data_IF_818243370527
#
_entry.id   IF_818243370527
#
_cell.length_a   1.000
_cell.length_b   1.000
_cell.length_c   1.000
_cell.angle_alpha   90.00
_cell.angle_beta   90.00
_cell.angle_gamma   90.00
#
_symmetry.space_group_name_H-M   'P 1'
#
loop_
_entity.id
_entity.type
_entity.pdbx_description
1 polymer ?
#
# COMPACT_ATOMS: atom_id res chain seq x y z
N UNK A 1 26.71 -63.24 -26.04
CA UNK A 1 26.73 -62.84 -24.56
C UNK A 1 26.32 -61.17 -24.95
N UNK A 2 25.44 -60.68 -24.01
CA UNK A 2 25.42 -59.20 -24.43
C UNK A 2 25.85 -58.54 -23.55
N UNK A 3 26.51 -57.40 -23.91
CA UNK A 3 26.49 -56.35 -22.97
C UNK A 3 25.77 -55.32 -22.86
N UNK A 4 25.70 -55.50 -21.58
CA UNK A 4 25.29 -54.81 -20.46
C UNK A 4 25.66 -53.24 -20.55
N UNK A 5 25.75 -52.20 -21.58
CA UNK A 5 25.90 -51.16 -21.30
C UNK A 5 25.28 -50.22 -19.83
N UNK A 6 26.10 -50.04 -18.81
CA UNK A 6 25.50 -49.90 -18.06
C UNK A 6 25.24 -47.85 -17.81
N UNK A 7 24.42 -46.84 -18.10
CA UNK A 7 24.60 -45.67 -18.63
C UNK A 7 25.40 -44.63 -17.35
N UNK A 8 26.32 -44.41 -17.85
CA UNK A 8 27.45 -43.76 -16.94
C UNK A 8 26.74 -42.42 -17.00
N UNK A 9 26.83 -41.86 -15.37
CA UNK A 9 26.84 -40.50 -14.85
C UNK A 9 26.08 -39.71 -15.45
N UNK A 10 24.77 -39.26 -14.54
CA UNK A 10 24.45 -37.87 -14.57
C UNK A 10 25.15 -36.86 -15.20
N UNK A 11 25.17 -36.10 -15.96
CA UNK A 11 26.21 -35.00 -16.55
C UNK A 11 25.94 -34.22 -15.66
N UNK A 12 26.78 -33.21 -14.76
CA UNK A 12 26.94 -32.25 -14.72
C UNK A 12 26.15 -30.77 -14.79
N UNK A 13 25.85 -31.16 -15.65
CA UNK A 13 24.85 -30.32 -16.65
C UNK A 13 23.23 -30.55 -16.19
N UNK A 14 23.05 -31.97 -16.08
CA UNK A 14 21.41 -32.37 -15.19
C UNK A 14 21.64 -31.73 -13.92
N UNK A 15 22.40 -32.08 -13.18
CA UNK A 15 22.67 -31.86 -12.04
C UNK A 15 22.00 -30.83 -11.55
N UNK A 16 23.26 -29.67 -12.41
CA UNK A 16 22.89 -28.23 -12.25
C UNK A 16 21.59 -27.84 -12.24
N UNK A 17 20.97 -28.34 -13.43
CA UNK A 17 19.57 -28.13 -13.86
C UNK A 17 18.62 -28.51 -12.61
N UNK A 18 18.92 -30.06 -12.08
CA UNK A 18 18.18 -30.50 -10.96
C UNK A 18 18.03 -29.64 -9.48
N UNK A 19 19.53 -29.22 -9.57
CA UNK A 19 19.72 -28.06 -8.34
C UNK A 19 18.78 -26.84 -8.81
N UNK A 20 19.18 -26.27 -9.98
CA UNK A 20 18.31 -24.65 -10.27
C UNK A 20 16.78 -25.03 -9.97
N UNK A 21 16.15 -26.32 -10.20
CA UNK A 21 14.81 -26.51 -10.03
C UNK A 21 14.47 -26.73 -8.86
N UNK A 22 15.41 -27.12 -7.77
CA UNK A 22 15.16 -27.20 -6.13
C UNK A 22 15.49 -25.98 -5.17
N UNK A 23 16.07 -24.74 -6.21
CA UNK A 23 16.36 -23.62 -5.17
C UNK A 23 15.23 -22.86 -4.76
N UNK A 24 15.11 -22.99 -3.47
CA UNK A 24 13.74 -21.94 -2.90
C UNK A 24 14.14 -20.89 -2.39
N UNK A 25 13.09 -19.91 -3.07
CA UNK A 25 13.05 -18.06 -2.57
C UNK A 25 12.87 -18.23 -1.51
N UNK A 26 14.37 -17.25 -1.29
CA UNK A 26 13.87 -16.97 0.92
C UNK A 26 12.39 -15.80 1.02
N UNK A 27 12.09 -16.30 2.33
CA UNK A 27 10.86 -15.26 2.65
C UNK A 27 11.13 -13.87 2.91
N UNK A 28 12.21 -12.95 3.03
CA UNK A 28 12.47 -12.24 2.30
C UNK A 28 12.65 -11.40 1.59
N UNK A 29 13.03 -12.23 0.33
CA UNK A 29 12.91 -12.13 -1.04
C UNK A 29 11.87 -12.13 -1.69
N UNK A 30 11.05 -13.45 -1.03
CA UNK A 30 9.02 -13.13 -1.65
C UNK A 30 8.56 -11.84 -0.83
N UNK A 31 8.58 -11.48 0.18
CA UNK A 31 8.05 -10.23 0.96
C UNK A 31 8.39 -9.17 0.14
N UNK A 32 9.51 -8.96 0.11
CA UNK A 32 9.94 -7.79 -0.86
C UNK A 32 9.42 -7.93 -2.22
N UNK A 33 9.40 -8.82 -3.34
CA UNK A 33 8.66 -8.87 -4.34
C UNK A 33 7.25 -8.91 -4.20
N UNK A 34 6.37 -9.25 -3.19
CA UNK A 34 4.92 -9.22 -2.72
C UNK A 34 4.68 -7.39 -2.56
N UNK A 35 5.71 -6.86 -1.73
CA UNK A 35 5.26 -5.58 -1.61
C UNK A 35 5.94 -4.62 -3.19
N UNK A 36 6.74 -4.63 -3.42
CA UNK A 36 6.98 -3.82 -4.83
C UNK A 36 5.78 -4.52 -6.20
N UNK A 37 5.37 -5.13 -6.00
CA UNK A 37 4.64 -5.31 -6.63
C UNK A 37 2.96 -5.80 -6.99
N UNK A 38 2.71 -5.32 -5.57
CA UNK A 38 1.50 -5.44 -4.74
C UNK A 38 0.97 -6.65 -4.83
N UNK A 39 1.89 -7.98 -5.41
CA UNK A 39 0.90 -8.94 -5.29
C UNK A 39 1.05 -9.99 -4.44
N UNK A 40 -0.33 -10.96 -4.14
CA UNK A 40 -0.60 -11.22 -2.79
C UNK A 40 0.24 -12.67 -2.76
N UNK A 41 1.12 -12.92 -1.69
CA UNK A 41 1.89 -14.46 -1.69
C UNK A 41 0.75 -15.62 -2.57
N UNK A 42 -0.48 -15.94 -2.44
CA UNK A 42 -0.75 -17.08 -3.51
C UNK A 42 -0.19 -16.57 -4.80
N UNK A 43 -0.84 -15.44 -5.25
CA UNK A 43 -0.50 -15.45 -6.72
C UNK A 43 1.05 -15.44 -6.71
N UNK A 44 2.09 -14.83 -5.83
CA UNK A 44 3.29 -14.77 -6.48
C UNK A 44 3.78 -16.58 -6.12
N UNK A 45 3.39 -17.17 -5.36
CA UNK A 45 4.12 -18.30 -5.19
C UNK A 45 3.56 -19.14 -6.15
N UNK A 46 2.35 -18.74 -6.60
CA UNK A 46 1.78 -19.83 -8.11
C UNK A 46 2.74 -19.19 -9.03
N UNK A 47 3.30 -18.03 -9.22
CA UNK A 47 3.98 -17.91 -10.69
C UNK A 47 5.21 -18.43 -10.63
N UNK A 48 6.44 -18.21 -9.13
CA UNK A 48 7.12 -18.74 -9.29
C UNK A 48 7.22 -20.54 -9.14
N UNK A 49 6.14 -21.54 -9.27
CA UNK A 49 6.03 -22.44 -9.18
C UNK A 49 5.82 -22.85 -11.06
N UNK A 50 5.50 -21.92 -11.48
CA UNK A 50 5.31 -22.02 -12.97
C UNK A 50 7.05 -21.52 -13.56
N UNK A 51 7.65 -21.14 -13.19
CA UNK A 51 9.33 -20.95 -13.56
C UNK A 51 9.91 -21.76 -13.14
N UNK A 52 9.52 -22.78 -12.51
CA UNK A 52 10.48 -23.65 -12.07
C UNK A 52 10.86 -23.45 -10.21
N UNK A 53 10.45 -22.54 -9.54
CA UNK A 53 11.27 -22.19 -8.50
C UNK A 53 9.97 -22.22 -7.40
N UNK A 54 10.59 -23.37 -6.21
CA UNK A 54 9.88 -23.15 -5.13
C UNK A 54 9.54 -22.16 -4.31
N UNK A 55 8.21 -21.87 -3.99
CA UNK A 55 8.06 -20.59 -3.10
C UNK A 55 8.41 -21.20 -1.73
N UNK A 56 8.86 -20.29 -0.36
CA UNK A 56 8.77 -19.97 0.64
C UNK A 56 7.77 -20.47 1.03
N UNK A 57 7.90 -21.14 2.50
CA UNK A 57 6.96 -21.10 3.09
C UNK A 57 5.45 -20.14 3.62
N UNK A 58 4.20 -19.86 3.43
CA UNK A 58 3.62 -18.46 3.47
C UNK A 58 3.92 -18.17 5.28
N UNK A 59 3.90 -19.30 6.16
CA UNK A 59 4.24 -18.64 7.84
C UNK A 59 5.40 -17.74 8.28
N UNK A 60 6.83 -17.98 7.22
CA UNK A 60 7.73 -17.48 7.44
C UNK A 60 7.95 -16.40 6.55
N UNK A 61 7.09 -16.29 5.25
CA UNK A 61 6.98 -14.83 4.86
C UNK A 61 6.37 -13.76 5.56
N UNK A 62 5.16 -14.15 6.48
CA UNK A 62 4.32 -13.48 7.56
C UNK A 62 5.09 -13.32 8.51
N UNK A 63 5.72 -14.01 9.13
CA UNK A 63 6.77 -14.00 10.18
C UNK A 63 7.84 -12.45 9.88
N UNK A 64 8.24 -13.10 8.80
CA UNK A 64 8.71 -11.87 8.18
C UNK A 64 8.60 -10.22 7.76
N UNK A 65 7.21 -10.43 7.45
CA UNK A 65 6.19 -9.31 7.42
C UNK A 65 5.88 -8.45 8.78
N UNK A 66 5.82 -9.35 10.10
CA UNK A 66 5.81 -8.81 11.06
C UNK A 66 6.89 -7.89 11.66
N UNK A 67 8.32 -8.67 11.33
CA UNK A 67 9.65 -8.20 11.70
C UNK A 67 9.86 -6.62 10.75
N UNK A 68 9.65 -7.10 9.97
CA UNK A 68 9.77 -5.83 8.80
C UNK A 68 8.61 -3.96 9.05
N UNK A 69 7.07 -4.50 9.67
CA UNK A 69 6.50 -4.03 9.98
C UNK A 69 6.75 -2.53 10.51
N UNK A 70 7.74 -2.55 11.61
CA UNK A 70 7.87 -1.33 12.63
C UNK A 70 9.06 -0.55 12.01
N UNK A 71 10.02 -1.40 11.04
CA UNK A 71 10.76 -0.69 10.18
C UNK A 71 9.89 0.63 8.97
N UNK A 72 8.95 -0.74 8.77
CA UNK A 72 8.10 0.50 7.67
C UNK A 72 7.26 1.33 8.34
N UNK A 73 6.53 1.15 9.62
CA UNK A 73 6.00 2.26 10.15
C UNK A 73 6.96 3.43 10.58
N UNK A 74 7.84 3.27 11.10
CA UNK A 74 9.24 4.26 11.69
C UNK A 74 9.55 4.85 10.28
N UNK A 75 9.99 4.57 9.17
CA UNK A 75 10.45 4.84 7.70
C UNK A 75 9.44 6.18 7.19
N UNK A 76 8.05 5.33 7.56
CA UNK A 76 6.11 6.33 6.98
C UNK A 76 6.74 7.27 7.83
N UNK A 77 6.70 7.39 9.25
CA UNK A 77 6.42 8.68 9.86
C UNK A 77 7.62 9.55 9.43
N UNK A 78 9.42 9.27 8.94
CA UNK A 78 10.31 10.23 9.05
C UNK A 78 10.12 10.67 7.96
N UNK A 79 9.62 9.92 6.55
CA UNK A 79 9.12 10.37 5.24
C UNK A 79 7.76 11.32 5.05
N UNK A 80 6.69 11.35 6.02
CA UNK A 80 5.87 12.27 6.53
C UNK A 80 6.65 13.59 7.28
N UNK A 81 7.05 13.44 8.40
CA UNK A 81 8.19 14.89 8.69
C UNK A 81 8.46 15.66 7.42
N UNK A 82 9.82 14.86 7.29
CA UNK A 82 10.36 15.30 5.68
C UNK A 82 9.64 16.18 4.76
N UNK A 83 8.36 15.50 4.32
CA UNK A 83 7.58 16.12 3.46
C UNK A 83 6.66 17.57 3.65
N UNK A 84 6.38 17.02 5.77
CA UNK A 84 5.67 18.04 5.62
C UNK A 84 6.46 19.55 5.93
N UNK A 85 7.61 18.94 6.12
CA UNK A 85 8.52 20.59 6.88
C UNK A 85 9.22 20.99 5.45
N UNK A 86 8.77 20.70 4.01
CA UNK A 86 8.87 21.11 2.63
C UNK A 86 7.38 21.43 1.87
N UNK A 87 6.58 21.38 2.64
CA UNK A 87 5.24 21.59 2.32
C UNK A 87 4.83 22.69 1.58
N UNK A 88 4.53 23.01 0.33
CA UNK A 88 4.67 24.55 -0.61
C UNK A 88 3.63 25.61 -0.17
N UNK A 89 2.41 24.69 0.69
CA UNK A 89 1.38 25.31 0.76
C UNK A 89 -0.04 25.20 -0.22
N UNK A 90 0.28 24.18 -1.13
CA UNK A 90 -0.67 23.95 -2.44
C UNK A 90 -1.36 22.60 -1.91
N UNK A 91 -2.29 21.90 -1.47
CA UNK A 91 -2.31 20.62 -0.97
C UNK A 91 -3.33 19.57 -1.74
N UNK A 92 -3.63 18.90 -2.20
CA UNK A 92 -4.46 17.75 -3.23
C UNK A 92 -4.58 16.65 -2.15
N UNK A 93 -6.25 16.55 -2.20
CA UNK A 93 -6.79 15.45 -1.42
C UNK A 93 -7.49 14.67 -2.17
N UNK A 94 -7.04 13.74 -2.31
CA UNK A 94 -7.88 12.36 -3.11
C UNK A 94 -7.87 11.16 -2.52
N UNK A 95 -9.28 9.92 -3.59
CA UNK A 95 -9.61 9.15 -2.48
C UNK A 95 -9.27 8.19 -3.62
N UNK A 96 -8.69 6.91 -3.31
CA UNK A 96 -8.17 5.38 -4.14
C UNK A 96 -9.49 4.39 -3.32
N UNK A 97 -10.16 3.66 -4.01
CA UNK A 97 -11.48 2.92 -3.90
C UNK A 97 -10.43 1.37 -4.59
N UNK A 98 -10.60 0.50 -3.12
CA UNK A 98 -10.41 -0.56 -3.32
C UNK A 98 -11.38 -1.42 -4.91
N UNK A 99 -12.27 -1.16 -4.74
CA UNK A 99 -13.33 -1.47 -5.37
C UNK A 99 -14.67 -0.43 -6.66
N UNK A 100 -14.90 -0.88 -7.63
CA UNK A 100 -15.96 0.29 -8.41
C UNK A 100 -17.14 0.24 -7.51
N UNK A 101 -17.73 -0.64 -7.11
CA UNK A 101 -18.94 -0.60 -6.57
C UNK A 101 -18.91 -1.22 -4.92
N UNK A 102 -19.86 -0.81 -4.64
CA UNK A 102 -19.34 -0.79 -3.34
C UNK A 102 -18.12 -1.11 -2.33
N UNK A 103 -17.20 -0.24 -2.47
CA UNK A 103 -15.89 -0.65 -2.14
C UNK A 103 -15.85 -0.89 -0.66
N UNK A 104 -15.04 -1.85 -0.28
CA UNK A 104 -14.65 -2.35 0.95
C UNK A 104 -13.88 -1.34 2.31
N UNK A 105 -13.28 -0.74 1.20
CA UNK A 105 -12.27 0.16 1.54
C UNK A 105 -11.89 1.10 0.56
N UNK A 106 -11.29 2.31 1.29
CA UNK A 106 -10.72 3.63 0.23
C UNK A 106 -9.42 4.16 1.43
N UNK A 107 -8.46 4.63 0.48
CA UNK A 107 -7.23 5.09 1.22
C UNK A 107 -7.18 6.55 0.53
N UNK A 108 -7.50 7.36 1.58
CA UNK A 108 -7.84 9.21 1.51
C UNK A 108 -6.25 9.61 1.30
N UNK A 109 -5.52 10.40 0.47
CA UNK A 109 -4.50 10.83 0.68
C UNK A 109 -4.16 12.03 0.54
N UNK A 110 -3.45 12.88 1.55
CA UNK A 110 -3.52 14.81 1.19
C UNK A 110 -1.96 14.25 1.15
N UNK A 111 -1.78 15.24 -0.02
CA UNK A 111 -0.33 15.35 -1.18
C UNK A 111 -0.05 16.98 -1.54
N UNK A 112 1.66 16.86 -1.48
CA UNK A 112 1.69 18.42 -2.03
C UNK A 112 1.59 18.85 -3.38
N UNK A 113 0.89 19.38 -3.68
CA UNK A 113 0.46 19.54 -5.25
C UNK A 113 1.55 19.92 -5.91
N UNK A 114 2.72 20.77 -5.41
CA UNK A 114 4.16 20.73 -6.01
C UNK A 114 5.31 19.98 -5.93
N UNK A 115 5.17 19.76 -4.35
CA UNK A 115 6.31 18.56 -4.34
C UNK A 115 6.13 17.59 -4.59
N UNK A 116 4.75 16.69 -4.91
CA UNK A 116 4.15 15.41 -5.17
C UNK A 116 4.05 14.71 -3.96
N UNK A 117 4.83 14.81 -2.70
CA UNK A 117 5.12 14.47 -1.78
C UNK A 117 3.66 14.04 -0.96
N UNK A 118 4.05 13.23 0.15
CA UNK A 118 2.77 12.62 0.80
C UNK A 118 2.85 13.06 2.14
N UNK A 119 1.50 14.27 2.16
CA UNK A 119 1.73 15.22 3.64
C UNK A 119 0.89 14.18 5.26
N UNK A 120 -0.47 12.98 4.66
CA UNK A 120 -0.54 12.25 5.26
C UNK A 120 -1.62 11.46 4.71
N UNK A 121 -2.24 9.86 4.86
CA UNK A 121 -2.57 9.18 4.21
C UNK A 121 -3.29 8.11 4.98
N UNK A 122 -4.46 7.75 5.33
CA UNK A 122 -5.45 7.31 6.06
C UNK A 122 -6.37 5.62 4.97
N UNK A 123 -5.64 4.41 5.32
CA UNK A 123 -7.13 3.76 4.78
C UNK A 123 -8.12 3.85 5.92
N UNK A 124 -9.69 3.90 5.06
CA UNK A 124 -10.80 3.60 5.57
C UNK A 124 -11.08 2.01 5.48
N UNK A 125 -11.81 1.63 6.43
CA UNK A 125 -12.32 -0.09 5.79
C UNK A 125 -13.30 -0.50 6.68
N UNK A 126 -14.19 -0.54 5.75
CA UNK A 126 -15.64 -0.64 6.50
C UNK A 126 -15.77 -2.56 7.70
N UNK A 127 -16.46 -2.12 8.38
CA UNK A 127 -16.52 -2.86 9.34
C UNK A 127 -17.48 -4.17 9.04
N UNK A 128 -17.08 -5.53 9.16
CA UNK A 128 -17.56 -6.87 8.83
C UNK A 128 -16.23 -7.39 7.99
N UNK A 129 -16.92 -8.83 7.42
CA UNK A 129 -16.20 -9.38 6.60
C UNK A 129 -14.74 -9.91 6.82
N UNK A 130 -14.43 -10.35 8.00
CA UNK A 130 -12.82 -10.50 8.85
C UNK A 130 -11.70 -9.90 8.00
N UNK A 131 -12.57 -8.46 8.02
CA UNK A 131 -11.06 -7.28 7.32
C UNK A 131 -10.53 -7.22 8.79
N UNK A 132 -9.31 -6.68 8.44
CA UNK A 132 -8.08 -6.19 9.66
C UNK A 132 -8.53 -4.52 9.59
N UNK A 133 -7.94 -4.18 10.55
CA UNK A 133 -7.99 -2.32 10.94
C UNK A 133 -9.59 -2.05 10.53
N UNK A 134 -10.90 -2.50 10.91
CA UNK A 134 -11.94 -1.85 10.34
C UNK A 134 -11.94 -0.86 11.44
N UNK A 135 -12.83 0.42 10.97
CA UNK A 135 -13.50 1.41 12.04
C UNK A 135 -14.09 2.16 11.35
N UNK A 136 -15.32 1.80 10.09
CA UNK A 136 -15.80 2.52 8.97
C UNK A 136 -17.32 1.66 8.73
N UNK A 137 -18.64 1.85 9.92
CA UNK A 137 -19.68 1.62 9.88
C UNK A 137 -20.59 2.61 8.96
N UNK A 138 -20.42 3.16 8.48
CA UNK A 138 -21.23 4.24 7.71
C UNK A 138 -21.57 3.88 5.76
N UNK A 139 -22.56 4.09 5.81
CA UNK A 139 -22.21 4.45 4.15
C UNK A 139 -21.04 4.36 3.17
N UNK A 140 -20.89 3.37 2.24
CA UNK A 140 -19.30 3.51 1.60
C UNK A 140 -19.34 5.05 0.30
N UNK A 141 -20.17 5.46 0.08
CA UNK A 141 -20.18 6.67 -0.09
C UNK A 141 -19.71 7.77 0.48
N UNK A 142 -19.96 7.84 1.85
CA UNK A 142 -19.36 8.41 2.58
C UNK A 142 -17.60 8.65 3.28
N UNK A 143 -17.23 7.61 2.90
CA UNK A 143 -15.75 6.97 3.52
C UNK A 143 -14.91 7.88 3.23
N UNK A 144 -15.09 8.57 1.55
CA UNK A 144 -13.93 9.57 1.61
C UNK A 144 -14.44 10.74 2.42
N UNK A 145 -15.42 11.61 2.30
CA UNK A 145 -15.28 12.64 3.39
C UNK A 145 -14.89 12.34 4.95
N UNK A 146 -14.78 11.18 5.80
CA UNK A 146 -14.69 10.06 6.93
C UNK A 146 -13.29 10.28 6.99
N UNK A 147 -12.52 10.15 5.71
CA UNK A 147 -10.87 10.03 5.58
C UNK A 147 -10.78 11.45 5.37
N UNK A 148 -11.17 12.42 4.60
CA UNK A 148 -10.35 13.58 4.63
C UNK A 148 -10.72 14.48 6.00
N UNK A 149 -12.04 13.98 6.60
CA UNK A 149 -11.87 14.74 8.19
C UNK A 149 -10.50 13.98 9.01
N UNK A 150 -10.49 12.83 8.90
CA UNK A 150 -9.12 12.49 9.57
C UNK A 150 -7.58 12.66 9.11
N UNK A 151 -7.33 13.29 7.85
CA UNK A 151 -6.27 14.12 6.64
C UNK A 151 -6.59 15.37 7.53
N UNK A 152 -7.46 15.89 7.62
CA UNK A 152 -7.30 17.66 8.03
C UNK A 152 -7.09 17.58 10.03
N UNK A 153 -7.64 16.43 10.38
CA UNK A 153 -7.46 16.16 12.12
C UNK A 153 -5.54 16.04 12.00
N UNK A 154 -5.35 15.41 11.16
CA UNK A 154 -3.58 15.11 11.15
C UNK A 154 -3.15 16.10 10.82
N UNK A 155 -3.40 17.21 9.69
CA UNK A 155 -2.74 18.23 9.43
C UNK A 155 -2.56 19.42 10.44
N UNK A 156 -3.95 19.52 11.07
CA UNK A 156 -4.47 20.04 12.11
C UNK A 156 -3.26 19.98 13.15
N UNK A 157 -3.12 19.10 14.07
CA UNK A 157 -2.24 18.44 14.71
C UNK A 157 -1.00 18.82 14.67
N UNK A 158 -0.27 18.73 13.29
CA UNK A 158 0.93 19.08 13.03
C UNK A 158 1.51 20.50 12.47
N UNK A 159 0.28 21.11 12.77
CA UNK A 159 0.24 22.74 12.61
C UNK A 159 1.03 23.14 11.35
N UNK A 160 0.19 21.80 9.73
CA UNK A 160 -0.02 21.88 8.59
C UNK A 160 -1.09 23.03 8.02
N UNK A 161 -2.33 23.25 8.81
CA UNK A 161 -3.27 23.44 8.03
C UNK A 161 -3.04 25.12 8.02
N UNK A 162 -2.68 25.90 8.69
CA UNK A 162 -2.01 27.04 8.74
C UNK A 162 -1.41 27.53 7.39
N UNK A 163 -0.41 26.50 7.24
CA UNK A 163 0.65 27.12 6.11
C UNK A 163 -0.30 26.59 4.33
N UNK A 164 -1.75 26.28 4.37
CA UNK A 164 -2.37 25.92 3.59
C UNK A 164 -2.95 27.13 2.70
N UNK A 165 -2.44 27.40 1.40
CA UNK A 165 -3.07 28.66 0.44
C UNK A 165 -4.00 27.72 -0.12
N UNK A 166 -4.20 26.44 -0.44
CA UNK A 166 -5.43 26.29 -1.54
C UNK A 166 -5.56 24.66 -1.55
N UNK A 167 -6.37 24.32 -1.54
CA UNK A 167 -6.75 22.61 -1.88
C UNK A 167 -7.70 22.40 -2.44
N UNK A 168 -6.96 21.46 -3.38
CA UNK A 168 -7.62 21.08 -4.53
C UNK A 168 -7.86 19.28 -4.51
N UNK A 169 -9.34 19.69 -5.09
CA UNK A 169 -9.84 18.54 -5.01
C UNK A 169 -11.30 18.41 -6.21
N UNK A 170 -11.51 16.49 -6.23
CA UNK A 170 -12.58 16.53 -6.96
C UNK A 170 -14.03 17.28 -6.38
N UNK A 171 -15.02 17.31 -7.00
CA UNK A 171 -16.32 17.91 -7.11
C UNK A 171 -17.15 17.02 -5.77
N UNK A 172 -16.94 17.08 -4.89
CA UNK A 172 -18.04 15.94 -3.93
C UNK A 172 -18.69 17.02 -2.87
N UNK A 173 -20.02 16.89 -2.80
CA UNK A 173 -20.75 17.54 -2.73
C UNK A 173 -20.68 17.06 -1.11
N UNK A 174 -20.15 16.45 -0.56
CA UNK A 174 -20.08 16.33 0.86
C UNK A 174 -19.15 16.32 1.44
N UNK A 175 -17.80 17.46 0.83
CA UNK A 175 -16.30 17.63 1.32
C UNK A 175 -16.21 18.77 2.19
N UNK A 176 -17.41 19.60 1.28
CA UNK A 176 -17.65 21.21 1.78
C UNK A 176 -17.69 21.11 3.40
N UNK A 177 -18.93 20.43 3.89
CA UNK A 177 -19.07 20.59 5.15
C UNK A 177 -18.06 20.32 6.24
N UNK A 178 -17.32 19.22 5.59
CA UNK A 178 -15.81 18.83 6.37
C UNK A 178 -14.87 19.80 6.22
N UNK A 179 -15.17 20.54 5.03
CA UNK A 179 -14.01 21.96 4.88
C UNK A 179 -14.01 22.70 5.87
N UNK A 180 -15.55 23.24 5.91
CA UNK A 180 -16.32 24.18 6.97
C UNK A 180 -16.08 24.34 8.10
N UNK A 181 -15.89 22.59 9.05
CA UNK A 181 -15.70 22.03 9.88
C UNK A 181 -14.34 22.61 10.00
N UNK A 182 -13.22 22.65 9.80
CA UNK A 182 -12.08 22.50 9.39
C UNK A 182 -11.91 24.63 9.71
N UNK A 183 -12.97 25.21 8.66
CA UNK A 183 -12.30 26.92 8.73
C UNK A 183 -11.37 27.05 7.46
N UNK A 184 -11.56 25.84 6.49
CA UNK A 184 -10.61 26.08 5.16
C UNK A 184 -11.54 25.96 3.92
N UNK A 185 -12.91 25.93 3.97
CA UNK A 185 -13.72 25.66 2.86
C UNK A 185 -13.78 26.91 1.86
N UNK A 186 -13.23 27.81 2.50
CA UNK A 186 -12.85 29.33 1.13
C UNK A 186 -11.24 28.96 0.38
N UNK A 187 -10.36 27.59 0.95
CA UNK A 187 -9.54 27.47 0.34
C UNK A 187 -9.95 26.41 -0.62
N UNK A 188 -10.84 25.71 -0.80
CA UNK A 188 -11.05 24.88 -1.73
C UNK A 188 -11.13 25.32 -3.28
N UNK A 189 -10.61 24.75 -4.39
CA UNK A 189 -10.54 24.79 -5.50
C UNK A 189 -10.81 23.21 -6.54
N UNK A 190 -11.79 23.06 -7.03
CA UNK A 190 -11.94 22.50 -7.84
C UNK A 190 -10.69 22.24 -8.92
N UNK A 191 -10.46 20.90 -9.19
CA UNK A 191 -9.68 20.14 -9.96
C UNK A 191 -10.29 20.80 -11.08
N UNK A 192 -9.52 21.42 -12.26
CA UNK A 192 -10.06 21.60 -13.76
C UNK A 192 -10.75 20.82 -14.66
#
# INVERSE_FOLDING_TARGET
MGHIVHPKRKTKAMHNILLHERRRLSARQMLGACIMTGMPYTKGARFLSLCGTKPPVKSGVMRQQRFCDDKIRRLKSISLMLSRKSFSGYLSIDARWTHRRNSPSCTVTALDAVTKRVLACVNINHIGGNRQHAQYSGASNNMESAGTRIILKQLKKYNILKDVKEIIKDRDNKSVSVFQEFGVSHLERFDP
#
